data_IF_036326729673
#
_entry.id   IF_036326729673
#
_cell.length_a   1.000
_cell.length_b   1.000
_cell.length_c   1.000
_cell.angle_alpha   90.00
_cell.angle_beta   90.00
_cell.angle_gamma   90.00
#
_symmetry.space_group_name_H-M   'P 1'
#
loop_
_entity.id
_entity.type
_entity.pdbx_description
1 polymer ?
#
# COMPACT_ATOMS: atom_id res chain seq x y z
N UNK A 1 12.90 15.94 0.75
CA UNK A 1 11.88 14.82 1.95
C UNK A 1 13.18 14.25 2.61
N UNK A 2 13.48 14.04 3.98
CA UNK A 2 14.64 13.18 4.99
C UNK A 2 13.71 11.54 4.91
N UNK A 3 14.63 10.73 4.76
CA UNK A 3 14.44 9.38 4.29
C UNK A 3 15.85 8.69 5.52
N UNK A 4 14.85 7.91 6.00
CA UNK A 4 15.11 6.61 6.68
C UNK A 4 15.73 5.41 6.02
N UNK A 5 16.65 4.75 5.92
CA UNK A 5 17.56 3.69 5.94
C UNK A 5 16.75 2.36 6.40
N UNK A 6 15.96 1.79 6.07
CA UNK A 6 15.77 0.43 6.65
C UNK A 6 16.79 -1.07 6.61
N UNK A 7 16.42 -1.17 7.78
CA UNK A 7 17.79 -2.31 7.77
C UNK A 7 17.63 -3.35 6.57
N UNK A 8 16.98 -3.70 5.70
CA UNK A 8 17.12 -4.28 4.45
C UNK A 8 17.91 -2.96 3.20
N UNK A 9 18.36 -2.35 3.44
CA UNK A 9 18.69 -1.39 2.51
C UNK A 9 18.10 -0.50 2.09
N UNK A 10 16.78 -0.89 1.91
CA UNK A 10 15.64 0.26 1.21
C UNK A 10 15.76 1.33 1.80
N UNK A 11 15.30 2.66 0.90
CA UNK A 11 14.99 4.22 1.88
C UNK A 11 13.64 4.09 1.72
N UNK A 12 13.27 4.80 3.17
CA UNK A 12 11.69 4.93 3.33
C UNK A 12 11.68 6.30 3.50
N UNK A 13 10.97 7.03 2.91
CA UNK A 13 10.77 8.76 3.36
C UNK A 13 10.20 8.82 4.74
N UNK A 14 10.69 9.87 5.59
CA UNK A 14 10.24 9.92 6.96
C UNK A 14 9.00 10.69 7.21
N UNK A 15 8.19 11.31 6.49
CA UNK A 15 7.33 11.81 5.70
C UNK A 15 6.39 11.43 5.22
N UNK A 16 5.26 10.37 5.59
CA UNK A 16 4.31 9.79 4.79
C UNK A 16 5.02 7.87 4.64
N UNK A 17 3.69 6.84 4.70
CA UNK A 17 4.44 5.51 4.53
C UNK A 17 4.79 5.06 3.76
N UNK A 18 5.89 5.18 3.35
CA UNK A 18 6.67 4.60 1.75
C UNK A 18 5.60 4.40 0.39
N UNK A 19 4.88 5.59 0.33
CA UNK A 19 3.85 5.88 -0.63
C UNK A 19 4.67 6.53 -1.39
N UNK A 20 4.54 5.57 -3.33
CA UNK A 20 5.29 6.07 -4.35
C UNK A 20 3.85 6.70 -4.90
N UNK A 21 4.01 8.31 -5.33
CA UNK A 21 2.93 8.75 -5.51
C UNK A 21 3.20 8.26 -7.25
N UNK A 22 1.60 7.57 -7.29
CA UNK A 22 1.40 7.67 -9.12
C UNK A 22 0.74 8.59 -9.64
N UNK A 23 1.60 8.84 -11.27
CA UNK A 23 0.89 10.30 -11.87
C UNK A 23 -0.37 9.97 -11.80
N UNK A 24 -1.23 9.06 -11.98
CA UNK A 24 -2.87 8.90 -12.38
C UNK A 24 -3.08 8.29 -10.98
N UNK A 25 -3.34 8.73 -9.92
CA UNK A 25 -3.36 8.04 -8.48
C UNK A 25 -4.61 7.76 -8.25
N UNK A 26 -5.75 8.05 -9.01
CA UNK A 26 -6.87 8.17 -9.03
C UNK A 26 -7.90 7.04 -9.36
N UNK A 27 -7.15 6.55 -10.31
CA UNK A 27 -7.82 5.26 -11.12
C UNK A 27 -7.08 3.96 -10.60
N UNK A 28 -5.84 4.03 -9.76
CA UNK A 28 -4.59 3.44 -9.20
C UNK A 28 -5.56 2.96 -8.02
N UNK A 29 -5.72 4.33 -7.55
CA UNK A 29 -5.98 3.90 -5.88
C UNK A 29 -7.48 3.19 -5.44
N UNK A 30 -8.73 3.33 -6.95
CA UNK A 30 -9.95 2.56 -6.73
C UNK A 30 -9.79 1.02 -7.54
N UNK A 31 -8.73 0.80 -8.39
CA UNK A 31 -8.45 -0.37 -8.66
C UNK A 31 -8.00 -1.34 -7.83
N UNK A 32 -6.97 -0.90 -7.09
CA UNK A 32 -6.29 -1.54 -6.33
C UNK A 32 -7.35 -1.93 -4.82
N UNK A 33 -8.55 -1.21 -4.29
CA UNK A 33 -9.54 -1.21 -3.63
C UNK A 33 -10.14 -2.42 -4.01
N UNK A 34 -10.73 -1.86 -4.98
CA UNK A 34 -11.68 -3.47 -5.87
C UNK A 34 -10.83 -4.73 -6.16
N UNK A 35 -9.68 -4.31 -6.45
CA UNK A 35 -8.94 -6.07 -6.41
C UNK A 35 -8.93 -6.52 -5.36
N UNK A 36 -8.28 -6.09 -3.57
CA UNK A 36 -8.80 -6.68 -3.07
C UNK A 36 -10.42 -6.60 -2.52
N UNK A 37 -11.10 -6.21 -2.66
CA UNK A 37 -13.10 -5.99 -2.43
C UNK A 37 -12.84 -7.91 -3.11
N UNK A 38 -13.16 -7.61 -4.43
CA UNK A 38 -13.46 -8.53 -5.28
C UNK A 38 -12.38 -9.90 -4.81
N UNK A 39 -11.55 -9.84 -4.37
CA UNK A 39 -10.92 -10.91 -3.34
C UNK A 39 -11.87 -11.47 -2.42
N UNK A 40 -12.49 -11.12 -1.89
CA UNK A 40 -13.04 -11.15 -0.59
C UNK A 40 -12.07 -10.88 0.85
N UNK A 41 -11.24 -9.76 0.88
CA UNK A 41 -10.49 -9.68 1.53
C UNK A 41 -11.39 -7.89 1.93
N UNK A 42 -11.46 -7.37 3.37
CA UNK A 42 -11.68 -5.89 3.67
C UNK A 42 -11.01 -5.11 3.82
N UNK A 43 -11.21 -4.10 3.18
CA UNK A 43 -10.28 -2.64 3.15
C UNK A 43 -10.62 -1.48 3.77
N UNK A 44 -9.20 -0.67 4.61
CA UNK A 44 -9.76 0.17 5.00
C UNK A 44 -8.87 1.06 4.96
N UNK A 45 -9.11 2.12 3.76
CA UNK A 45 -8.18 3.32 3.38
C UNK A 45 -8.23 4.75 4.37
N UNK A 46 -7.65 5.14 4.44
CA UNK A 46 -7.04 6.46 5.65
C UNK A 46 -6.63 7.36 4.09
N UNK A 47 -7.77 8.44 4.98
CA UNK A 47 -7.67 9.66 3.93
C UNK A 47 -7.80 10.62 5.16
N UNK A 48 -7.54 12.12 5.03
CA UNK A 48 -8.00 12.99 5.69
C UNK A 48 -8.56 14.11 4.68
N UNK A 49 -8.71 14.11 3.18
CA UNK A 49 -9.29 14.17 1.79
C UNK A 49 -10.28 14.04 1.96
N UNK A 50 -11.81 15.16 2.25
CA UNK A 50 -13.01 14.83 1.71
C UNK A 50 -13.30 13.96 0.62
N UNK A 51 -12.73 14.48 -1.02
CA UNK A 51 -13.12 13.83 -2.19
C UNK A 51 -12.64 12.37 -2.20
N UNK A 52 -11.78 12.43 -1.91
CA UNK A 52 -10.78 11.11 -1.54
C UNK A 52 -11.79 9.89 -1.11
N UNK A 53 -11.92 10.53 0.36
CA UNK A 53 -13.04 9.34 0.89
C UNK A 53 -14.05 9.27 0.21
N UNK A 54 -15.22 9.84 -0.53
CA UNK A 54 -16.08 9.71 -1.25
C UNK A 54 -15.56 8.61 -2.71
N UNK A 55 -14.44 9.09 -3.47
CA UNK A 55 -14.24 8.29 -4.36
C UNK A 55 -13.37 6.76 -3.81
N UNK A 56 -13.09 6.95 -2.75
CA UNK A 56 -12.51 5.45 -2.25
C UNK A 56 -13.47 4.36 -1.88
N UNK A 57 -14.61 5.03 -1.72
CA UNK A 57 -16.34 4.51 -0.93
C UNK A 57 -16.56 3.76 -2.87
N UNK A 58 -16.84 4.46 -3.63
CA UNK A 58 -16.80 4.19 -5.57
C UNK A 58 -16.29 3.32 -5.63
N UNK A 59 -16.53 2.43 -6.10
CA UNK A 59 -15.44 1.27 -5.98
C UNK A 59 -16.55 -0.21 -6.28
N UNK A 60 -18.00 0.16 -6.24
CA UNK A 60 -18.42 -1.08 -6.17
C UNK A 60 -19.13 -0.87 -7.50
N UNK A 61 -19.26 0.31 -8.03
CA UNK A 61 -19.95 0.08 -9.63
C UNK A 61 -19.69 -0.20 -10.69
N UNK A 62 -18.49 -0.45 -10.65
CA UNK A 62 -17.56 -1.49 -11.49
C UNK A 62 -16.89 -2.90 -11.13
N UNK A 63 -16.37 -3.73 -12.09
CA UNK A 63 -15.92 -4.83 -11.56
C UNK A 63 -14.35 -5.04 -12.49
N UNK A 64 -13.14 -5.77 -12.04
CA UNK A 64 -12.27 -5.70 -12.81
C UNK A 64 -12.45 -7.49 -13.32
N UNK A 65 -11.86 -6.85 -14.66
CA UNK A 65 -12.13 -8.33 -15.66
C UNK A 65 -11.14 -9.29 -14.86
N UNK A 66 -11.53 -10.91 -14.96
CA UNK A 66 -10.03 -12.11 -14.76
C UNK A 66 -9.05 -11.64 -15.31
N UNK A 67 -8.74 -10.97 -16.65
CA UNK A 67 -7.39 -10.71 -16.95
C UNK A 67 -6.67 -9.18 -16.25
N UNK A 68 -7.32 -8.55 -16.02
CA UNK A 68 -6.90 -7.48 -14.87
C UNK A 68 -6.55 -7.79 -13.48
N UNK A 69 -7.42 -8.98 -12.99
CA UNK A 69 -7.00 -9.77 -11.82
C UNK A 69 -5.56 -10.20 -12.03
N UNK A 70 -5.49 -11.28 -12.98
CA UNK A 70 -4.07 -12.16 -13.33
C UNK A 70 -3.27 -10.67 -13.16
N UNK A 71 -3.08 -9.56 -14.29
CA UNK A 71 -2.17 -8.89 -14.34
C UNK A 71 -1.76 -8.29 -12.63
N UNK A 72 -2.72 -7.62 -12.29
CA UNK A 72 -2.41 -7.66 -10.89
C UNK A 72 -1.58 -8.18 -10.09
N UNK A 73 -2.47 -9.30 -10.26
CA UNK A 73 -1.86 -10.72 -9.77
C UNK A 73 -0.27 -11.15 -9.64
N UNK A 74 0.10 -10.98 -11.32
CA UNK A 74 1.42 -10.95 -11.71
C UNK A 74 2.40 -10.03 -10.88
N UNK A 75 2.09 -8.86 -10.13
CA UNK A 75 2.96 -7.92 -9.65
C UNK A 75 3.63 -8.43 -8.06
N UNK A 76 2.77 -9.23 -7.46
CA UNK A 76 2.94 -10.09 -6.56
C UNK A 76 4.79 -10.85 -6.27
N UNK A 77 5.71 -9.86 -5.70
CA UNK A 77 6.83 -10.08 -5.12
C UNK A 77 7.24 -11.39 -4.27
N UNK A 78 6.23 -11.77 -3.10
CA UNK A 78 6.53 -12.61 -2.22
C UNK A 78 7.18 -12.19 -1.27
N UNK A 79 7.14 -10.96 -0.89
CA UNK A 79 8.23 -10.69 0.41
C UNK A 79 7.25 -9.01 0.30
N UNK A 80 7.63 -9.00 1.38
CA UNK A 80 7.12 -7.28 2.36
C UNK A 80 8.48 -6.80 2.01
N UNK A 81 7.81 -5.10 1.57
CA UNK A 81 8.58 -4.07 0.63
C UNK A 81 9.50 -3.45 2.30
N UNK A 82 8.29 -3.23 2.98
CA UNK A 82 8.93 -2.77 4.22
C UNK A 82 9.26 -3.20 5.58
N UNK A 83 8.53 -4.16 6.02
CA UNK A 83 9.04 -4.60 7.38
C UNK A 83 9.04 -6.02 7.26
N UNK A 84 9.91 -7.03 7.21
CA UNK A 84 9.77 -8.60 7.57
C UNK A 84 10.13 -8.40 9.27
N UNK A 85 8.86 -9.15 9.28
CA UNK A 85 8.77 -9.14 11.37
C UNK A 85 9.84 -10.91 11.57
N UNK A 86 10.43 -11.52 10.41
CA UNK A 86 10.77 -12.39 10.71
C UNK A 86 12.63 -11.78 11.01
N UNK A 87 12.84 -10.86 10.61
CA UNK A 87 13.95 -10.36 11.12
C UNK A 87 13.99 -9.44 12.51
N UNK A 88 14.75 -10.05 13.43
CA UNK A 88 15.07 -9.52 14.66
C UNK A 88 15.86 -8.05 14.60
N UNK A 89 16.76 -7.29 13.64
CA UNK A 89 16.96 -6.17 13.37
C UNK A 89 16.07 -5.35 12.82
N UNK A 90 15.07 -5.79 12.32
CA UNK A 90 13.81 -4.95 12.17
C UNK A 90 12.86 -4.71 13.86
N UNK A 91 12.99 -5.69 14.46
CA UNK A 91 12.33 -5.57 15.65
C UNK A 91 13.31 -4.75 16.68
N UNK A 92 14.48 -4.73 16.52
CA UNK A 92 15.43 -3.82 17.58
C UNK A 92 15.28 -2.27 16.76
N UNK A 93 14.96 -2.26 15.55
CA UNK A 93 14.69 -0.52 15.04
C UNK A 93 13.40 -0.09 15.79
N UNK A 94 12.21 -0.75 15.27
CA UNK A 94 11.06 -0.65 15.63
C UNK A 94 11.26 -0.30 17.36
N UNK A 95 11.63 -1.07 18.11
CA UNK A 95 11.47 -0.36 19.83
C UNK A 95 12.57 0.62 19.82
N UNK A 96 13.14 1.49 19.03
CA UNK A 96 14.27 2.81 19.06
C UNK A 96 12.81 3.74 18.33
N UNK A 97 12.06 3.43 17.72
CA UNK A 97 11.24 4.34 16.84
C UNK A 97 10.61 4.98 18.25
N UNK A 98 10.27 6.06 18.43
CA UNK A 98 9.55 6.69 19.40
C UNK A 98 9.37 7.01 20.58
N UNK A 99 11.28 7.09 21.29
CA UNK A 99 12.47 7.03 21.78
C UNK A 99 12.73 7.99 21.36
#
# INVERSE_FOLDING_TARGET
MEYTTLPNGNKMPMLGLGVYQVPDHEECEQAILRFNIQRGVVVIPKSVHKDRIKENIDVFDFALTDDEMKQIASLETGHTEIIDHYDWKITEFLNTVGK
#
